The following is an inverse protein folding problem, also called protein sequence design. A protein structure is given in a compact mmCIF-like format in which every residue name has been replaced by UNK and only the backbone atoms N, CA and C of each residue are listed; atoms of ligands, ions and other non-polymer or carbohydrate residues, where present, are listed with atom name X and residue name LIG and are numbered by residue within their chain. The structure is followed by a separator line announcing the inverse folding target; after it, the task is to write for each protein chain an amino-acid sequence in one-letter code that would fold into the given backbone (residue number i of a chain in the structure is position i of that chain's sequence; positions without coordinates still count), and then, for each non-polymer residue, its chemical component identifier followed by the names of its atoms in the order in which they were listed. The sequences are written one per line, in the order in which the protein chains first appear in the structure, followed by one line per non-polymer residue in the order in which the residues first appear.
data_IF_874944146000
#
_entry.id   IF_874944146000
#
_cell.length_a   1.000
_cell.length_b   1.000
_cell.length_c   1.000
_cell.angle_alpha   90.00
_cell.angle_beta   90.00
_cell.angle_gamma   90.00
#
_symmetry.space_group_name_H-M   'P 1'
#
loop_
_entity.id
_entity.type
_entity.pdbx_description
1 polymer ?
#
# COMPACT_ATOMS: atom_id res chain seq x y z
N UNK A 1 -7.60 4.24 5.77
CA UNK A 1 -8.28 4.79 6.95
C UNK A 1 -8.64 6.22 6.68
N UNK A 2 -7.71 6.99 6.03
CA UNK A 2 -7.57 8.23 5.93
C UNK A 2 -9.14 8.44 4.92
N UNK A 3 -8.51 7.90 3.37
CA UNK A 3 -9.79 7.59 2.57
C UNK A 3 -10.73 7.21 2.94
N UNK A 4 -11.12 6.38 3.88
CA UNK A 4 -11.92 5.19 3.99
C UNK A 4 -12.09 4.36 5.35
N UNK A 5 -12.88 4.28 6.01
CA UNK A 5 -12.62 3.67 7.63
C UNK A 5 -13.31 2.18 6.84
N UNK A 6 -14.00 1.61 6.14
CA UNK A 6 -14.47 0.70 5.88
C UNK A 6 -13.34 -0.27 4.98
N UNK A 7 -13.39 -2.35 5.58
CA UNK A 7 -12.86 -2.79 5.01
C UNK A 7 -14.11 -4.00 3.81
N UNK A 8 -15.04 -3.12 3.56
CA UNK A 8 -16.63 -3.75 2.61
C UNK A 8 -17.41 -3.27 3.01
N UNK A 9 -18.63 -3.74 2.43
CA UNK A 9 -19.68 -2.64 2.56
C UNK A 9 -20.18 -3.48 3.99
N UNK A 10 -21.12 -2.29 4.70
CA UNK A 10 -20.83 -2.42 6.07
C UNK A 10 -19.71 -2.89 6.87
N UNK A 11 -18.98 -3.18 7.22
CA UNK A 11 -17.63 -3.47 7.77
C UNK A 11 -16.43 -3.02 7.72
N UNK A 12 -16.43 -1.96 8.89
CA UNK A 12 -15.50 -1.23 9.62
C UNK A 12 -14.35 -2.10 9.49
N UNK A 13 -13.13 -1.12 9.24
CA UNK A 13 -11.95 -1.98 8.93
C UNK A 13 -11.08 -1.57 10.04
N UNK A 14 -10.75 -2.74 10.90
CA UNK A 14 -9.35 -2.83 12.01
C UNK A 14 -8.38 -1.88 11.68
N UNK A 15 -7.82 -1.69 10.92
CA UNK A 15 -6.40 -1.13 10.54
C UNK A 15 -6.21 -0.68 9.18
N UNK A 16 -5.06 0.22 9.26
CA UNK A 16 -4.65 0.29 7.61
C UNK A 16 -4.34 -1.28 6.95
N UNK A 17 -3.47 -1.63 7.69
CA UNK A 17 -2.93 -3.07 7.20
C UNK A 17 -3.88 -4.08 6.44
N UNK A 18 -5.46 -4.14 7.29
CA UNK A 18 -6.15 -4.55 6.87
C UNK A 18 -6.67 -4.62 5.05
N UNK A 19 -6.79 -3.20 4.84
CA UNK A 19 -6.91 -2.41 3.63
C UNK A 19 -6.00 -2.55 2.63
N UNK A 20 -4.83 -2.56 3.26
CA UNK A 20 -3.56 -2.79 2.43
C UNK A 20 -3.36 -4.38 1.57
N UNK A 21 -3.95 -5.42 2.57
CA UNK A 21 -3.87 -6.69 2.04
C UNK A 21 -5.13 -6.88 1.06
N UNK A 22 -6.11 -5.85 1.40
CA UNK A 22 -7.20 -7.04 0.49
C UNK A 22 -7.00 -5.89 -0.96
N UNK A 23 -6.27 -4.51 -1.02
CA UNK A 23 -5.61 -4.58 -2.14
C UNK A 23 -4.93 -5.27 -2.79
N UNK A 24 -3.61 -5.64 -2.11
CA UNK A 24 -3.03 -6.82 -2.72
C UNK A 24 -3.52 -7.78 -2.78
N UNK A 25 -4.65 -8.59 -2.83
CA UNK A 25 -5.09 -9.52 -3.18
C UNK A 25 -5.83 -9.75 -4.38
N UNK A 26 -5.96 -7.98 -4.75
CA UNK A 26 -7.24 -7.86 -6.18
C UNK A 26 -5.85 -7.95 -6.65
N UNK A 27 -4.49 -6.98 -6.50
CA UNK A 27 -3.39 -7.08 -7.25
C UNK A 27 -2.91 -8.81 -8.10
N UNK A 28 -2.59 -9.21 -6.65
CA UNK A 28 -2.04 -10.76 -7.35
C UNK A 28 -2.94 -11.63 -8.00
N UNK A 29 -4.15 -11.06 -7.69
CA UNK A 29 -5.29 -11.80 -8.30
C UNK A 29 -5.56 -11.41 -9.97
N UNK A 30 -4.79 -10.39 -10.14
CA UNK A 30 -4.46 -10.24 -11.76
C UNK A 30 -3.16 -10.41 -12.56
N UNK A 31 -2.52 -10.96 -11.45
CA UNK A 31 -1.73 -11.81 -11.85
C UNK A 31 -0.38 -10.84 -11.99
N UNK A 32 -0.05 -9.73 -11.00
CA UNK A 32 0.75 -8.28 -10.80
C UNK A 32 1.20 -8.49 -9.27
N UNK A 33 2.12 -8.10 -8.88
CA UNK A 33 3.60 -7.97 -7.85
C UNK A 33 3.42 -6.76 -7.38
N UNK A 34 3.26 -6.59 -5.78
CA UNK A 34 2.91 -5.44 -5.26
C UNK A 34 4.87 -4.79 -4.81
N UNK A 35 4.99 -3.62 -5.64
CA UNK A 35 6.57 -2.97 -5.66
C UNK A 35 6.80 -3.01 -4.26
N UNK A 36 8.48 -3.90 -3.81
CA UNK A 36 8.51 -3.24 -3.00
C UNK A 36 8.78 -1.68 -2.55
N UNK A 37 9.77 -0.69 -1.29
CA UNK A 37 9.90 0.75 -0.68
C UNK A 37 11.02 0.59 -1.71
N UNK A 38 12.26 -0.42 -2.30
CA UNK A 38 13.06 0.08 -2.95
C UNK A 38 12.92 0.28 -4.23
N UNK A 39 12.04 -0.95 -4.88
CA UNK A 39 11.82 -0.42 -6.35
C UNK A 39 10.68 0.26 -6.56
N UNK A 40 9.80 1.34 -5.37
CA UNK A 40 8.93 2.03 -5.46
C UNK A 40 9.89 3.60 -5.62
N UNK A 41 10.80 3.65 -4.96
CA UNK A 41 11.75 4.50 -4.85
C UNK A 41 12.86 4.79 -6.29
N UNK A 42 13.07 3.65 -6.76
CA UNK A 42 13.15 3.64 -8.37
C UNK A 42 12.40 3.99 -9.21
N UNK A 43 11.12 3.62 -9.52
CA UNK A 43 10.13 4.14 -10.37
C UNK A 43 9.37 5.50 -10.25
N UNK A 44 10.03 6.12 -8.91
CA UNK A 44 9.74 7.73 -8.35
C UNK A 44 11.14 8.53 -8.94
N UNK A 45 11.90 8.12 -9.26
CA UNK A 45 13.53 8.12 -9.28
C UNK A 45 13.35 9.36 -7.83
N UNK A 46 13.17 8.47 -6.53
CA UNK A 46 13.43 9.09 -5.53
C UNK A 46 15.00 8.93 -4.24
N UNK A 47 14.92 10.57 -3.70
CA UNK A 47 16.23 10.66 -3.15
C UNK A 47 17.24 9.34 -2.37
N UNK A 48 16.44 8.72 -1.59
CA UNK A 48 16.70 7.31 -1.06
C UNK A 48 16.40 7.93 0.63
N UNK A 49 15.60 6.60 1.56
CA UNK A 49 15.59 6.81 2.68
C UNK A 49 16.57 7.47 3.64
N UNK A 50 17.81 7.57 3.29
CA UNK A 50 18.98 8.40 4.57
C UNK A 50 19.07 9.83 4.09
N UNK A 51 18.36 10.12 3.06
CA UNK A 51 18.29 11.55 2.58
C UNK A 51 17.73 12.66 3.24
N UNK A 52 16.84 12.53 4.37
CA UNK A 52 16.17 12.80 4.53
C UNK A 52 16.03 13.58 6.27
N UNK A 53 15.43 14.68 6.54
CA UNK A 53 16.40 15.27 7.76
C UNK A 53 14.85 15.40 8.91
N UNK A 54 14.98 13.84 9.75
CA UNK A 54 13.69 13.75 10.29
C UNK A 54 14.31 12.86 11.16
#
# INVERSE_FOLDING_TARGET
LEDSLWAGKGKLAKSNAEQVVLARKIIEGLGMEVATPDEAREILSLKGGDKVEF
#
